data_IF_819419839001
#
_entry.id   IF_819419839001
#
_cell.length_a   1.000
_cell.length_b   1.000
_cell.length_c   1.000
_cell.angle_alpha   90.00
_cell.angle_beta   90.00
_cell.angle_gamma   90.00
#
_symmetry.space_group_name_H-M   'P 1'
#
loop_
_entity.id
_entity.type
_entity.pdbx_description
1 polymer ?
#
# COMPACT_ATOMS: atom_id res chain seq x y z
N UNK A 1 -44.33 -14.37 17.12
CA UNK A 1 -43.13 -13.90 16.24
C UNK A 1 -42.23 -14.08 14.78
N UNK A 2 -43.67 -14.32 13.95
CA UNK A 2 -42.52 -14.85 12.87
C UNK A 2 -42.85 -13.67 11.65
N UNK A 3 -43.86 -12.92 12.12
CA UNK A 3 -44.23 -11.56 11.60
C UNK A 3 -43.36 -10.28 10.87
N UNK A 4 -42.69 -9.69 12.13
CA UNK A 4 -41.95 -8.83 11.85
C UNK A 4 -40.44 -8.71 11.31
N UNK A 5 -39.83 -10.34 10.85
CA UNK A 5 -39.02 -10.57 9.90
C UNK A 5 -39.12 -10.53 8.57
N UNK A 6 -40.32 -10.92 8.26
CA UNK A 6 -40.67 -10.46 6.89
C UNK A 6 -41.23 -9.17 6.49
N UNK A 7 -41.55 -8.06 7.02
CA UNK A 7 -42.27 -7.22 7.08
C UNK A 7 -40.59 -6.26 6.95
N UNK A 8 -39.75 -6.67 7.57
CA UNK A 8 -38.38 -6.02 7.88
C UNK A 8 -37.46 -6.00 6.48
N UNK A 9 -37.67 -7.41 5.52
CA UNK A 9 -36.96 -7.55 4.26
C UNK A 9 -37.65 -7.12 2.93
N UNK A 10 -38.80 -6.98 3.18
CA UNK A 10 -40.37 -6.44 2.58
C UNK A 10 -39.64 -4.79 1.87
N UNK A 11 -39.16 -4.16 3.16
CA UNK A 11 -39.50 -2.59 3.48
C UNK A 11 -37.41 -2.49 2.73
N UNK A 12 -36.66 -3.06 3.41
CA UNK A 12 -35.47 -3.14 2.23
C UNK A 12 -35.45 -3.38 0.94
N UNK A 13 -36.23 -4.55 0.39
CA UNK A 13 -36.09 -4.67 -1.01
C UNK A 13 -36.76 -3.17 -1.97
N UNK A 14 -38.03 -2.61 -1.50
CA UNK A 14 -38.76 -1.48 -1.85
C UNK A 14 -37.32 -0.30 -1.98
N UNK A 15 -36.64 -0.17 -1.02
CA UNK A 15 -35.76 0.57 -1.10
C UNK A 15 -34.87 0.64 -1.97
N UNK A 16 -33.89 -0.20 -2.14
CA UNK A 16 -33.33 -0.17 -3.10
C UNK A 16 -33.66 -0.62 -4.25
N UNK A 17 -35.06 -0.79 -4.63
CA UNK A 17 -35.39 -1.17 -6.10
C UNK A 17 -35.93 0.85 -6.33
N UNK A 18 -36.36 1.69 -5.45
CA UNK A 18 -36.54 2.89 -5.24
C UNK A 18 -35.10 3.54 -5.56
N UNK A 19 -33.79 3.32 -5.06
CA UNK A 19 -32.72 3.79 -5.62
C UNK A 19 -32.06 3.54 -6.65
N UNK A 20 -32.12 2.39 -7.33
CA UNK A 20 -32.10 1.77 -8.86
C UNK A 20 -32.72 2.43 -9.83
N UNK A 21 -34.26 2.90 -9.30
CA UNK A 21 -35.36 3.39 -10.17
C UNK A 21 -34.60 5.25 -10.68
N UNK A 22 -33.88 5.92 -9.41
CA UNK A 22 -34.00 7.27 -9.53
C UNK A 22 -32.30 7.45 -10.78
N UNK A 23 -31.88 6.88 -11.20
CA UNK A 23 -30.88 7.21 -11.54
C UNK A 23 -30.88 6.95 -12.50
N UNK A 24 -31.72 6.63 -13.98
CA UNK A 24 -32.13 6.71 -15.03
C UNK A 24 -33.47 7.66 -15.87
N UNK A 25 -33.30 8.80 -15.24
CA UNK A 25 -33.52 9.76 -16.23
C UNK A 25 -32.80 11.28 -16.81
N UNK A 26 -33.04 10.37 -17.98
CA UNK A 26 -32.45 11.47 -19.45
C UNK A 26 -31.26 13.26 -19.03
N UNK A 27 -30.41 13.02 -18.92
CA UNK A 27 -29.42 13.70 -19.37
C UNK A 27 -28.43 13.24 -20.39
N UNK A 28 -28.40 13.83 -21.81
CA UNK A 28 -26.79 13.01 -22.20
C UNK A 28 -26.26 13.61 -21.78
N UNK A 29 -24.67 13.09 -21.79
CA UNK A 29 -23.58 13.50 -21.16
C UNK A 29 -23.03 14.87 -21.96
N UNK A 30 -23.21 15.64 -21.02
CA UNK A 30 -22.68 16.62 -20.89
C UNK A 30 -21.14 16.47 -19.71
N UNK A 31 -20.25 16.40 -20.81
CA UNK A 31 -18.68 15.64 -20.00
C UNK A 31 -17.97 16.99 -18.95
N UNK A 32 -17.85 17.12 -18.15
CA UNK A 32 -17.83 18.07 -17.78
C UNK A 32 -16.34 17.95 -17.07
N UNK A 33 -15.04 18.14 -17.23
CA UNK A 33 -13.89 17.99 -16.59
C UNK A 33 -13.42 19.24 -15.84
N UNK A 34 -13.49 18.52 -14.51
CA UNK A 34 -12.86 19.02 -13.48
C UNK A 34 -11.60 19.08 -13.06
N UNK A 35 -11.35 20.38 -12.81
CA UNK A 35 -9.78 20.63 -12.47
C UNK A 35 -9.62 20.95 -10.63
N UNK A 36 -9.36 20.10 -9.85
CA UNK A 36 -9.09 20.41 -8.15
C UNK A 36 -7.58 20.91 -8.20
N UNK A 37 -7.91 22.84 -7.75
CA UNK A 37 -6.22 23.06 -7.58
C UNK A 37 -6.28 22.82 -5.96
N UNK A 38 -5.23 22.46 -5.26
CA UNK A 38 -5.34 22.28 -3.89
C UNK A 38 -5.29 23.08 -3.17
N UNK A 39 -5.55 24.52 -3.66
CA UNK A 39 -5.24 25.63 -2.68
C UNK A 39 -6.85 26.51 -2.70
N UNK A 40 -7.76 25.68 -2.06
CA UNK A 40 -8.84 26.69 -2.40
C UNK A 40 -9.68 27.60 -3.52
N UNK A 41 -9.71 27.41 -4.40
CA UNK A 41 -10.12 28.21 -5.48
C UNK A 41 -10.51 27.61 -6.55
N UNK A 42 -11.54 28.31 -7.16
CA UNK A 42 -12.83 28.18 -7.88
C UNK A 42 -12.47 26.52 -8.63
N UNK A 43 -13.38 25.64 -8.96
CA UNK A 43 -14.03 24.74 -9.59
C UNK A 43 -13.95 25.28 -11.07
N UNK A 44 -13.23 24.65 -12.18
CA UNK A 44 -13.24 24.95 -13.75
C UNK A 44 -13.40 23.69 -14.43
N UNK A 45 -14.28 23.84 -14.82
CA UNK A 45 -15.37 23.19 -15.69
C UNK A 45 -14.85 23.25 -17.19
N UNK A 46 -14.17 22.25 -18.17
CA UNK A 46 -14.18 22.27 -19.45
C UNK A 46 -15.47 21.12 -20.12
N UNK A 47 -15.58 21.92 -21.00
CA UNK A 47 -16.48 21.23 -22.08
C UNK A 47 -15.64 20.78 -22.97
N UNK A 48 -16.11 19.62 -23.80
CA UNK A 48 -15.14 18.99 -24.87
C UNK A 48 -14.71 19.68 -26.01
N UNK A 49 -15.40 21.04 -26.57
CA UNK A 49 -15.24 22.25 -27.44
C UNK A 49 -13.88 23.16 -26.99
N UNK A 50 -14.10 23.05 -25.60
CA UNK A 50 -13.27 24.05 -24.92
C UNK A 50 -11.59 23.15 -24.41
N UNK A 51 -11.90 21.71 -23.86
CA UNK A 51 -10.63 20.65 -24.50
C UNK A 51 -9.82 20.52 -25.41
N UNK A 52 -10.24 20.22 -26.17
CA UNK A 52 -9.92 20.12 -27.85
C UNK A 52 -9.15 21.33 -28.65
N UNK A 53 -9.93 22.77 -27.99
CA UNK A 53 -9.65 24.22 -28.27
C UNK A 53 -7.97 23.99 -27.30
N UNK A 54 -7.99 23.61 -26.52
CA UNK A 54 -6.75 23.78 -25.19
C UNK A 54 -5.76 23.07 -26.01
N UNK A 55 -5.88 21.41 -26.34
CA UNK A 55 -4.59 20.78 -26.96
C UNK A 55 -4.29 21.52 -28.27
N UNK A 56 -5.40 21.59 -29.12
CA UNK A 56 -5.25 22.52 -30.42
C UNK A 56 -4.23 23.83 -30.41
N UNK A 57 -4.23 24.68 -29.08
CA UNK A 57 -3.37 25.88 -29.27
C UNK A 57 -2.15 25.71 -28.24
N UNK A 58 -2.26 24.65 -27.36
CA UNK A 58 -0.98 24.55 -26.68
C UNK A 58 0.01 24.00 -27.74
N UNK A 59 1.48 24.63 -27.77
CA UNK A 59 2.52 24.47 -27.99
C UNK A 59 3.57 23.22 -27.50
N UNK A 60 3.09 23.25 -26.47
CA UNK A 60 3.37 22.04 -25.20
C UNK A 60 2.69 20.82 -25.36
N UNK A 61 3.51 19.72 -24.87
CA UNK A 61 2.71 18.56 -24.23
C UNK A 61 2.26 19.09 -23.56
N UNK A 62 0.63 18.13 -23.33
CA UNK A 62 -0.63 18.30 -22.01
C UNK A 62 0.15 17.20 -21.30
N UNK A 63 0.09 17.47 -20.09
CA UNK A 63 0.66 16.62 -19.23
C UNK A 63 -0.93 16.26 -18.41
N UNK A 64 -1.63 14.91 -18.91
CA UNK A 64 -2.43 14.15 -19.10
C UNK A 64 -2.67 12.90 -17.84
N UNK A 65 -3.17 12.67 -17.11
CA UNK A 65 -3.68 11.80 -16.66
C UNK A 65 -4.92 10.70 -17.14
N UNK A 66 -5.04 9.40 -16.57
CA UNK A 66 -5.92 9.13 -16.88
C UNK A 66 -6.79 8.28 -15.78
N UNK A 67 -7.96 7.73 -15.70
CA UNK A 67 -8.09 7.54 -14.22
C UNK A 67 -8.44 6.06 -14.55
N UNK A 68 -7.61 4.90 -14.23
CA UNK A 68 -7.62 3.53 -14.00
C UNK A 68 -9.14 2.81 -13.08
N UNK A 69 -9.76 2.40 -13.40
CA UNK A 69 -10.92 1.71 -12.65
C UNK A 69 -10.37 0.48 -12.14
N UNK A 70 -9.63 0.32 -13.02
CA UNK A 70 -9.17 -1.63 -11.78
C UNK A 70 -8.11 -1.45 -10.82
N UNK A 71 -7.23 -0.37 -10.82
CA UNK A 71 -6.88 -0.28 -9.34
C UNK A 71 -6.83 1.13 -8.81
N UNK A 72 -7.88 1.68 -9.38
CA UNK A 72 -8.67 2.97 -8.06
C UNK A 72 -7.49 4.10 -8.23
N UNK A 73 -6.50 3.99 -9.17
CA UNK A 73 -4.92 5.21 -9.28
C UNK A 73 -5.65 5.87 -10.70
N UNK A 74 -4.99 6.89 -10.34
CA UNK A 74 -5.03 7.93 -11.67
C UNK A 74 -3.38 7.63 -11.86
N UNK A 75 -2.91 7.33 -13.10
CA UNK A 75 -1.79 6.53 -14.29
C UNK A 75 -1.15 8.83 -15.33
N UNK A 76 -0.10 8.54 -15.33
CA UNK A 76 0.30 9.35 -16.35
C UNK A 76 0.11 8.77 -17.53
N UNK A 77 -0.29 9.64 -18.26
CA UNK A 77 -0.52 9.23 -20.11
C UNK A 77 1.02 9.41 -20.68
N UNK A 78 1.54 8.42 -21.09
CA UNK A 78 3.22 8.21 -21.39
C UNK A 78 2.58 8.35 -23.34
N UNK A 79 1.74 9.26 -24.01
CA UNK A 79 1.55 9.29 -25.29
C UNK A 79 1.93 10.74 -25.87
N UNK A 80 1.87 10.87 -26.90
CA UNK A 80 1.68 12.42 -27.83
C UNK A 80 0.53 12.90 -27.48
N UNK A 81 0.29 14.08 -27.83
CA UNK A 81 0.01 15.06 -27.85
C UNK A 81 -1.33 14.42 -29.04
N UNK A 82 -0.98 14.00 -30.07
CA UNK A 82 -1.78 13.47 -31.24
C UNK A 82 -2.44 12.47 -31.14
N UNK A 83 -1.69 11.35 -30.01
CA UNK A 83 -2.31 9.87 -29.37
C UNK A 83 -3.50 10.56 -29.06
N UNK A 84 -3.78 11.40 -28.11
CA UNK A 84 -4.64 11.57 -27.54
C UNK A 84 -6.03 12.20 -28.37
N UNK A 85 -5.33 13.12 -29.31
CA UNK A 85 -6.06 13.85 -29.94
C UNK A 85 -6.90 12.47 -30.63
N UNK A 86 -6.34 11.76 -31.26
CA UNK A 86 -6.97 10.27 -32.26
C UNK A 86 -7.69 10.17 -31.25
N UNK A 87 -7.60 9.62 -30.21
CA UNK A 87 -8.60 8.88 -29.12
C UNK A 87 -9.92 9.17 -28.70
N UNK A 88 -9.14 10.87 -28.51
CA UNK A 88 -10.80 11.31 -28.63
C UNK A 88 -11.57 11.81 -29.60
N UNK A 89 -11.05 11.74 -31.01
CA UNK A 89 -11.35 11.87 -32.01
C UNK A 89 -12.58 10.52 -32.44
N UNK A 90 -11.50 9.52 -32.49
CA UNK A 90 -11.83 8.41 -32.83
C UNK A 90 -13.36 7.04 -32.01
N UNK A 91 -12.94 7.63 -30.74
CA UNK A 91 -13.88 6.64 -29.95
C UNK A 91 -14.96 7.52 -28.88
N UNK A 92 -15.43 8.16 -29.05
CA UNK A 92 -16.36 9.16 -28.24
C UNK A 92 -17.82 8.75 -27.69
N UNK A 93 -17.69 7.52 -28.50
CA UNK A 93 -19.66 6.66 -28.46
C UNK A 93 -19.12 5.28 -27.76
N UNK A 94 -17.71 5.31 -27.70
CA UNK A 94 -17.59 4.37 -27.13
C UNK A 94 -17.05 3.36 -25.56
N UNK A 95 -16.37 4.55 -24.89
CA UNK A 95 -15.20 4.31 -23.54
C UNK A 95 -15.57 5.50 -23.14
N UNK A 96 -16.47 5.43 -21.53
CA UNK A 96 -16.23 6.76 -20.93
C UNK A 96 -14.73 6.82 -20.10
N UNK A 97 -13.76 7.73 -20.89
CA UNK A 97 -12.75 7.88 -20.24
C UNK A 97 -12.84 9.41 -19.80
N UNK A 98 -12.55 9.90 -18.35
CA UNK A 98 -12.26 10.61 -17.74
C UNK A 98 -11.18 11.36 -17.90
N UNK A 99 -10.49 12.11 -18.63
CA UNK A 99 -9.19 12.83 -18.61
C UNK A 99 -9.09 13.94 -17.95
N UNK A 100 -8.28 14.03 -16.95
CA UNK A 100 -8.30 15.66 -15.81
C UNK A 100 -6.50 15.91 -16.22
N UNK A 101 -6.08 17.16 -16.64
CA UNK A 101 -4.58 17.79 -16.35
C UNK A 101 -4.45 17.77 -15.40
N UNK A 102 -3.39 16.72 -15.15
CA UNK A 102 -2.77 16.70 -13.81
C UNK A 102 -1.67 17.87 -13.81
N UNK A 103 -1.79 18.50 -12.66
CA UNK A 103 -0.76 19.59 -12.08
C UNK A 103 0.26 18.37 -11.98
N UNK A 104 1.40 18.39 -12.16
CA UNK A 104 2.38 17.95 -11.89
C UNK A 104 2.90 18.54 -10.65
N UNK A 105 2.48 17.42 -9.74
CA UNK A 105 3.17 17.57 -8.30
C UNK A 105 4.66 16.78 -8.90
N UNK A 106 5.70 17.58 -8.59
CA UNK A 106 6.25 17.28 -8.31
C UNK A 106 7.34 15.82 -7.08
N UNK A 107 7.36 14.92 -7.89
CA UNK A 107 7.44 13.90 -7.50
C UNK A 107 9.26 14.33 -6.77
N UNK A 108 9.57 13.79 -5.74
CA UNK A 108 10.92 13.68 -5.20
C UNK A 108 11.85 12.23 -5.61
N UNK A 109 11.74 11.76 -6.79
CA UNK A 109 12.21 10.23 -7.57
C UNK A 109 13.73 10.83 -8.01
N UNK A 110 13.93 12.05 -8.05
CA UNK A 110 15.34 12.54 -8.49
C UNK A 110 15.43 12.12 -10.08
N UNK A 111 14.13 12.67 -10.83
CA UNK A 111 14.58 12.59 -12.42
C UNK A 111 13.84 13.93 -12.41
N UNK A 112 14.44 14.61 -13.68
CA UNK A 112 13.65 16.26 -14.05
C UNK A 112 12.80 15.44 -14.93
N UNK A 113 11.19 15.63 -14.36
CA UNK A 113 10.35 15.51 -14.93
C UNK A 113 8.98 16.44 -15.55
N UNK A 114 9.67 17.72 -15.40
CA UNK A 114 9.22 18.62 -16.50
C UNK A 114 9.75 18.85 -17.31
N UNK A 115 11.16 18.49 -17.90
CA UNK A 115 12.19 18.19 -18.92
C UNK A 115 13.02 19.61 -19.22
N UNK A 116 13.19 20.68 -18.06
CA UNK A 116 13.22 22.12 -18.23
C UNK A 116 14.73 21.90 -18.42
N UNK A 117 15.54 20.94 -18.33
CA UNK A 117 17.29 20.84 -18.42
C UNK A 117 17.75 20.79 -17.46
N UNK A 118 17.21 20.82 -16.10
CA UNK A 118 17.69 21.08 -14.52
C UNK A 118 16.83 19.55 -13.85
N UNK A 119 17.79 18.82 -13.09
CA UNK A 119 17.32 17.78 -12.18
C UNK A 119 16.96 18.69 -10.85
N UNK A 120 15.43 19.80 -11.14
CA UNK A 120 15.20 21.01 -10.28
C UNK A 120 14.03 20.33 -9.22
N UNK A 121 13.87 19.73 -7.74
CA UNK A 121 13.83 19.00 -6.90
C UNK A 121 12.85 20.54 -6.25
N UNK A 122 11.80 20.62 -7.34
CA UNK A 122 10.93 21.95 -7.15
C UNK A 122 10.16 22.22 -5.89
N UNK A 123 9.65 21.72 -4.52
CA UNK A 123 9.16 22.13 -3.86
C UNK A 123 8.98 21.02 -2.66
N UNK A 124 10.22 20.23 -2.62
CA UNK A 124 10.25 19.19 -1.14
C UNK A 124 10.24 19.25 0.23
N UNK A 125 10.25 20.92 0.15
CA UNK A 125 11.11 21.33 1.47
C UNK A 125 9.49 22.13 1.87
N UNK A 126 8.09 21.67 1.06
CA UNK A 126 6.99 22.21 2.15
C UNK A 126 6.36 21.06 2.20
N UNK A 127 6.39 20.42 2.96
CA UNK A 127 5.14 19.84 3.58
C UNK A 127 5.23 20.57 4.75
N UNK A 128 3.24 20.96 5.03
CA UNK A 128 3.26 21.96 6.08
C UNK A 128 3.09 21.43 6.97
N UNK A 129 4.33 22.29 7.56
CA UNK A 129 4.90 21.33 9.33
C UNK A 129 6.55 21.26 9.53
N UNK A 130 7.39 20.98 8.11
CA UNK A 130 9.15 20.91 8.01
C UNK A 130 8.95 21.69 7.60
N UNK A 131 9.69 22.62 8.75
CA UNK A 131 11.03 23.87 8.81
C UNK A 131 11.90 23.66 7.98
N UNK A 132 12.32 23.98 7.11
CA UNK A 132 13.35 23.94 5.89
C UNK A 132 14.83 23.33 6.66
N UNK A 133 14.81 22.30 5.87
CA UNK A 133 16.12 21.63 5.80
C UNK A 133 16.53 20.54 6.74
N UNK A 134 15.39 19.69 7.46
CA UNK A 134 15.33 18.83 8.22
C UNK A 134 14.73 17.99 8.24
N UNK A 135 15.01 16.91 7.05
CA UNK A 135 14.23 15.67 6.79
C UNK A 135 13.98 14.58 7.86
N UNK A 136 12.52 15.59 8.83
CA UNK A 136 12.09 14.74 10.27
C UNK A 136 11.93 13.71 10.02
N UNK A 137 12.67 12.49 10.34
CA UNK A 137 13.00 10.99 9.92
C UNK A 137 11.97 10.28 11.06
N UNK A 138 10.45 10.26 10.87
CA UNK A 138 9.59 9.13 11.23
C UNK A 138 10.25 8.00 12.08
N UNK A 139 11.30 8.00 13.26
CA UNK A 139 12.14 6.74 13.39
C UNK A 139 11.51 6.36 14.72
N UNK A 140 10.12 6.42 15.42
CA UNK A 140 9.81 6.41 16.49
C UNK A 140 9.44 4.73 16.49
N UNK A 141 9.08 4.47 14.99
CA UNK A 141 8.48 3.08 15.30
C UNK A 141 9.88 1.65 15.10
N UNK A 142 10.85 2.42 14.99
CA UNK A 142 11.87 0.85 14.49
C UNK A 142 12.72 1.42 15.85
N UNK A 143 13.37 -0.21 16.62
CA UNK A 143 14.77 -0.19 17.31
C UNK A 143 15.99 -0.10 16.17
N UNK A 144 16.21 0.97 16.15
CA UNK A 144 17.58 1.11 15.51
C UNK A 144 18.65 1.19 16.55
N UNK A 145 19.54 -0.24 15.57
CA UNK A 145 20.79 -0.13 17.33
C UNK A 145 21.69 0.92 16.77
N UNK A 146 22.58 1.42 17.98
CA UNK A 146 23.49 2.66 17.28
C UNK A 146 24.20 2.83 16.48
N UNK A 147 24.89 1.68 15.90
CA UNK A 147 25.08 1.44 14.61
C UNK A 147 24.72 1.74 13.14
N UNK A 148 23.28 1.89 13.36
CA UNK A 148 22.18 2.47 12.41
C UNK A 148 21.31 3.51 12.20
N UNK A 149 21.67 4.52 13.61
CA UNK A 149 20.79 5.64 13.78
C UNK A 149 20.88 6.33 12.55
N UNK A 150 19.91 6.65 12.00
CA UNK A 150 20.19 7.53 10.88
C UNK A 150 19.92 9.12 10.94
N UNK A 151 19.36 9.33 12.33
CA UNK A 151 19.24 10.82 12.98
C UNK A 151 21.18 11.23 13.20
N UNK A 152 21.76 10.45 13.23
CA UNK A 152 23.35 10.59 13.19
C UNK A 152 23.85 10.68 12.35
N UNK A 153 23.27 10.49 11.31
CA UNK A 153 24.68 9.96 9.79
C UNK A 153 24.09 11.90 9.16
N UNK A 154 25.32 11.79 8.60
CA UNK A 154 25.34 13.11 7.29
C UNK A 154 24.53 12.70 6.44
N UNK A 155 23.99 13.64 5.55
CA UNK A 155 24.15 13.74 4.35
C UNK A 155 24.38 12.70 3.50
N UNK A 156 25.60 12.94 3.36
CA UNK A 156 26.15 11.80 2.92
C UNK A 156 26.38 10.87 2.88
N UNK A 157 26.03 10.55 4.01
CA UNK A 157 26.29 8.81 4.57
C UNK A 157 24.65 8.21 4.30
N UNK A 158 23.93 9.03 4.65
CA UNK A 158 22.15 8.59 4.37
C UNK A 158 21.90 8.64 2.72
N UNK A 159 22.90 8.86 1.54
CA UNK A 159 22.64 8.52 0.39
C UNK A 159 23.32 6.83 -0.05
N UNK A 160 23.75 6.04 1.27
CA UNK A 160 24.64 4.82 0.88
C UNK A 160 24.42 4.77 2.49
N UNK A 161 23.91 4.36 3.15
CA UNK A 161 23.23 3.65 4.42
C UNK A 161 23.68 1.89 4.01
N UNK A 162 24.73 1.88 4.58
CA UNK A 162 25.45 0.48 4.49
C UNK A 162 24.90 -0.66 6.03
N UNK A 163 24.42 -2.09 5.63
CA UNK A 163 23.93 -3.23 6.35
C UNK A 163 22.55 -2.07 7.25
N UNK A 164 21.82 -1.37 6.83
CA UNK A 164 20.24 -0.36 7.05
C UNK A 164 19.85 -1.59 7.86
N UNK A 165 19.72 -1.48 8.96
CA UNK A 165 18.47 -2.53 9.86
C UNK A 165 17.49 -2.08 10.38
N UNK A 166 16.34 -2.09 9.84
CA UNK A 166 15.15 -1.86 10.38
C UNK A 166 14.46 -3.09 11.89
N UNK A 167 14.52 -2.98 13.06
CA UNK A 167 14.17 -3.76 13.48
C UNK A 167 12.67 -3.38 14.77
N UNK A 168 11.73 -4.22 14.80
CA UNK A 168 10.97 -4.18 15.88
C UNK A 168 11.44 -5.59 16.81
N UNK A 169 11.86 -5.58 18.50
CA UNK A 169 12.38 -6.33 18.85
C UNK A 169 11.58 -7.65 18.79
N UNK A 170 10.07 -7.40 19.33
CA UNK A 170 9.33 -8.46 19.25
C UNK A 170 8.89 -9.21 18.26
N UNK A 171 8.84 -8.45 16.74
CA UNK A 171 8.03 -8.93 15.60
C UNK A 171 9.25 -9.56 14.53
N UNK A 172 10.02 -8.75 14.23
CA UNK A 172 10.94 -9.20 13.26
C UNK A 172 11.75 -8.21 12.87
N UNK A 173 12.77 -8.27 11.57
CA UNK A 173 13.29 -7.90 11.33
C UNK A 173 13.94 -7.67 9.63
N UNK A 174 14.51 -6.62 9.28
CA UNK A 174 15.16 -6.12 8.00
C UNK A 174 16.64 -5.47 8.39
N UNK A 175 17.34 -6.65 7.44
CA UNK A 175 18.56 -6.32 7.11
C UNK A 175 18.96 -6.41 5.53
N UNK A 176 19.43 -4.94 4.94
CA UNK A 176 19.77 -5.10 3.67
C UNK A 176 21.22 -5.43 3.54
N UNK A 177 21.58 -6.08 2.28
CA UNK A 177 23.22 -6.33 2.34
C UNK A 177 23.86 -5.57 1.25
N UNK A 178 23.30 -4.90 0.85
CA UNK A 178 23.36 -3.70 -0.20
C UNK A 178 23.24 -2.49 0.42
N UNK A 179 24.26 -1.27 0.16
CA UNK A 179 23.57 0.17 0.67
C UNK A 179 22.75 0.71 0.06
N UNK A 180 21.78 1.39 0.80
CA UNK A 180 20.54 1.93 0.53
C UNK A 180 20.10 3.32 0.69
N UNK A 181 19.62 4.39 -0.11
CA UNK A 181 19.67 5.89 0.43
C UNK A 181 18.57 5.71 1.02
N UNK A 182 18.67 6.16 2.33
CA UNK A 182 18.05 6.53 3.84
C UNK A 182 17.52 7.94 3.63
N UNK A 183 18.29 8.83 2.30
CA UNK A 183 17.50 10.35 2.48
C UNK A 183 16.31 10.33 2.68
N UNK A 184 15.83 11.39 3.41
CA UNK A 184 14.70 11.54 3.41
C UNK A 184 13.44 10.49 3.45
N UNK A 185 13.83 9.76 3.49
CA UNK A 185 13.06 8.22 3.82
C UNK A 185 11.81 7.81 4.94
N UNK A 186 10.54 8.03 5.00
CA UNK A 186 9.71 7.43 6.13
C UNK A 186 9.23 6.47 6.48
N UNK A 187 10.48 5.55 6.87
CA UNK A 187 10.64 3.79 6.68
C UNK A 187 8.90 3.76 7.32
N UNK A 188 8.41 4.84 8.50
CA UNK A 188 7.61 4.30 9.69
C UNK A 188 6.34 3.98 8.86
N UNK A 189 6.03 5.16 7.66
CA UNK A 189 4.82 4.49 6.52
C UNK A 189 4.57 3.86 5.83
N UNK A 190 6.09 3.64 5.38
CA UNK A 190 5.93 2.63 4.22
C UNK A 190 6.89 1.20 4.46
N UNK A 191 7.07 0.72 5.68
CA UNK A 191 7.39 -0.16 6.53
C UNK A 191 6.47 -0.55 7.26
N UNK A 192 5.86 -2.16 7.50
CA UNK A 192 5.82 -2.90 8.19
C UNK A 192 6.40 -3.50 8.56
N UNK A 193 6.58 -3.75 10.18
CA UNK A 193 6.95 -5.28 11.01
C UNK A 193 6.12 -5.75 12.04
N UNK A 194 5.39 -6.76 11.49
CA UNK A 194 4.09 -7.35 12.56
C UNK A 194 4.90 -8.50 12.56
N UNK A 195 4.32 -9.47 13.92
CA UNK A 195 4.49 -11.19 14.45
C UNK A 195 4.53 -11.25 12.75
N UNK A 196 5.24 -12.31 12.63
CA UNK A 196 5.50 -13.31 11.42
C UNK A 196 5.15 -12.46 9.95
N UNK A 197 5.68 -11.25 10.18
CA UNK A 197 4.92 -10.35 8.95
C UNK A 197 5.93 -9.26 8.68
N UNK A 198 6.41 -8.78 7.35
CA UNK A 198 6.96 -7.69 7.02
C UNK A 198 6.24 -7.58 5.64
N UNK A 199 6.43 -6.08 4.93
CA UNK A 199 5.68 -5.59 4.38
C UNK A 199 7.09 -4.21 3.63
N UNK A 200 6.88 -4.04 2.69
CA UNK A 200 7.86 -2.85 2.34
C UNK A 200 6.59 -1.96 1.01
N UNK A 201 7.08 -0.39 0.70
CA UNK A 201 6.58 -0.10 -0.46
C UNK A 201 7.67 0.53 -1.44
N UNK A 202 8.27 -0.57 -1.85
CA UNK A 202 9.60 -0.29 -2.50
C UNK A 202 8.83 0.63 -3.93
N UNK A 203 8.36 1.46 -3.89
CA UNK A 203 7.87 2.24 -4.74
C UNK A 203 7.86 3.65 -4.34
N UNK A 204 7.97 4.00 -3.01
CA UNK A 204 8.02 4.88 -1.99
C UNK A 204 9.40 5.05 -1.86
N UNK A 205 9.83 4.21 -1.57
CA UNK A 205 11.32 4.37 -0.73
C UNK A 205 12.60 4.16 -1.94
N UNK A 206 11.96 3.86 -2.65
CA UNK A 206 13.40 3.41 -4.03
C UNK A 206 13.45 2.56 -4.30
N UNK A 207 13.94 2.34 -5.44
CA UNK A 207 14.61 0.92 -6.24
C UNK A 207 16.15 0.50 -5.71
N UNK A 208 16.33 0.97 -5.07
CA UNK A 208 17.60 0.31 -3.80
C UNK A 208 16.96 -0.66 -2.77
N UNK A 209 15.89 -0.13 -2.02
CA UNK A 209 15.54 -0.51 -1.40
C UNK A 209 14.68 -2.47 -1.85
N UNK A 210 14.79 -2.34 -3.22
CA UNK A 210 14.51 -3.75 -3.72
C UNK A 210 15.74 -4.61 -4.28
N UNK A 211 16.41 -4.70 -3.06
CA UNK A 211 17.61 -5.42 -3.00
C UNK A 211 17.79 -6.44 -2.32
N UNK A 212 19.12 -7.21 -2.30
CA UNK A 212 19.27 -8.31 -1.50
C UNK A 212 19.25 -8.42 -0.02
N UNK A 213 18.84 -8.95 0.97
CA UNK A 213 18.17 -8.73 2.08
C UNK A 213 18.17 -9.70 2.97
N UNK A 214 18.58 -10.20 4.60
CA UNK A 214 18.18 -10.70 5.01
C UNK A 214 16.79 -10.25 6.11
N UNK A 215 15.28 -10.89 6.16
CA UNK A 215 14.53 -11.16 6.93
C UNK A 215 14.16 -11.83 8.19
N UNK A 216 13.83 -11.43 8.76
CA UNK A 216 13.58 -12.68 10.46
C UNK A 216 12.40 -12.34 10.61
N UNK A 217 11.90 -13.19 10.64
CA UNK A 217 10.34 -13.30 11.28
C UNK A 217 10.11 -13.94 12.52
N UNK A 218 9.46 -13.51 13.60
CA UNK A 218 9.40 -13.64 14.77
C UNK A 218 7.99 -14.25 14.96
N UNK A 219 7.76 -15.27 15.86
CA UNK A 219 6.29 -16.35 16.14
C UNK A 219 5.85 -17.07 14.89
N UNK A 220 6.55 -17.51 14.25
CA UNK A 220 6.55 -18.68 13.60
C UNK A 220 7.22 -19.99 14.03
N UNK A 221 6.50 -20.90 13.91
CA UNK A 221 6.36 -22.71 14.57
C UNK A 221 7.27 -22.57 13.77
N UNK A 222 8.86 -22.86 13.82
CA UNK A 222 9.90 -24.00 12.82
C UNK A 222 9.12 -25.54 12.64
N UNK A 223 8.28 -25.81 13.90
CA UNK A 223 7.84 -27.40 13.39
C UNK A 223 6.81 -27.37 12.34
N UNK A 224 6.33 -26.21 11.75
CA UNK A 224 4.90 -26.62 10.99
C UNK A 224 4.69 -24.75 10.75
N UNK A 225 5.11 -24.66 9.51
CA UNK A 225 5.06 -23.20 8.90
C UNK A 225 4.70 -22.86 6.87
N UNK A 226 4.35 -22.25 6.91
CA UNK A 226 4.35 -21.33 5.28
C UNK A 226 4.78 -20.10 5.58
N UNK A 227 5.77 -20.08 4.44
CA UNK A 227 6.00 -19.03 3.80
C UNK A 227 5.29 -18.33 2.71
N UNK A 228 4.66 -17.24 2.82
CA UNK A 228 4.33 -16.16 1.98
C UNK A 228 4.95 -15.29 1.42
N UNK A 229 5.26 -15.01 0.11
CA UNK A 229 5.39 -13.74 -1.05
C UNK A 229 4.11 -13.18 -1.46
N UNK A 230 4.57 -11.56 -1.88
CA UNK A 230 3.49 -11.22 -2.86
C UNK A 230 4.80 -9.53 -2.82
N UNK A 231 4.27 -8.92 -3.97
CA UNK A 231 4.83 -8.00 -4.67
C UNK A 231 3.91 -6.44 -3.84
N UNK A 232 4.63 -5.70 -3.41
CA UNK A 232 3.64 -4.34 -3.02
C UNK A 232 3.71 -4.27 -1.43
N UNK A 233 2.73 -3.39 -1.21
CA UNK A 233 3.03 -3.01 0.47
C UNK A 233 1.19 -3.42 1.18
N UNK A 234 1.17 -4.05 2.10
CA UNK A 234 0.51 -5.08 3.21
C UNK A 234 0.89 -4.45 4.67
N UNK A 235 -0.83 -4.24 4.82
CA UNK A 235 -1.45 -3.79 6.48
C UNK A 235 -0.90 -4.69 7.38
N UNK A 236 -1.56 -5.83 6.98
CA UNK A 236 -1.41 -7.49 7.74
C UNK A 236 -0.92 -8.46 6.78
N UNK A 237 -0.32 -9.83 7.67
CA UNK A 237 -0.38 -11.13 7.27
C UNK A 237 -1.49 -11.09 6.40
N UNK A 238 -3.19 -11.20 7.11
CA UNK A 238 -4.03 -11.57 6.23
C UNK A 238 -4.26 -10.67 4.55
N UNK A 239 -3.94 -9.85 4.78
CA UNK A 239 -3.82 -8.61 3.67
C UNK A 239 -3.38 -9.53 2.50
N UNK A 240 -1.78 -9.74 2.78
CA UNK A 240 -0.67 -10.41 2.11
C UNK A 240 -0.91 -11.81 1.60
N UNK A 241 -1.55 -12.68 2.43
CA UNK A 241 -1.88 -13.76 2.25
C UNK A 241 -3.44 -13.89 1.28
N UNK A 242 -4.16 -13.05 1.48
CA UNK A 242 -5.79 -12.92 0.71
C UNK A 242 -5.47 -12.05 -0.82
N UNK A 243 -4.13 -11.42 -0.92
CA UNK A 243 -3.95 -10.61 -1.89
C UNK A 243 -3.91 -11.76 -3.10
N UNK A 244 -4.35 -11.16 -4.45
CA UNK A 244 -4.47 -11.92 -6.12
C UNK A 244 -2.69 -11.94 -6.33
N UNK A 245 -1.76 -12.62 -6.04
CA UNK A 245 -0.49 -12.92 -6.84
C UNK A 245 0.36 -13.62 -5.46
N UNK A 246 -0.50 -13.68 -4.01
CA UNK A 246 0.02 -14.58 -2.89
C UNK A 246 0.64 -15.69 -3.35
N UNK A 247 2.37 -15.93 -3.33
CA UNK A 247 2.91 -17.48 -3.76
C UNK A 247 3.41 -17.82 -2.44
N UNK A 248 3.56 -19.19 -2.13
CA UNK A 248 3.73 -19.65 -1.05
C UNK A 248 5.14 -20.35 -1.72
N UNK A 249 6.22 -19.73 -0.90
CA UNK A 249 7.66 -19.79 -0.85
C UNK A 249 8.04 -20.95 -0.83
N UNK A 250 7.85 -21.32 0.34
CA UNK A 250 8.61 -22.43 1.29
C UNK A 250 7.73 -22.75 2.66
N UNK A 251 7.34 -24.00 2.88
CA UNK A 251 6.44 -25.17 3.86
C UNK A 251 7.68 -25.66 4.32
N UNK A 252 7.55 -26.19 5.57
CA UNK A 252 7.88 -27.07 6.69
C UNK A 252 8.74 -28.20 5.40
N UNK A 253 9.48 -28.79 6.10
CA UNK A 253 10.32 -29.96 5.08
C UNK A 253 10.80 -29.59 3.83
N UNK A 254 10.37 -28.80 3.03
CA UNK A 254 11.37 -28.08 1.61
C UNK A 254 12.45 -27.44 1.70
N UNK A 255 13.07 -27.38 2.69
CA UNK A 255 14.59 -26.86 3.05
C UNK A 255 15.18 -26.22 1.93
N UNK A 256 14.26 -25.24 1.05
CA UNK A 256 14.73 -24.20 0.10
C UNK A 256 13.50 -23.73 0.01
N UNK A 257 14.15 -22.53 -0.58
CA UNK A 257 12.43 -21.48 -1.53
C UNK A 257 12.51 -22.06 -2.80
N UNK A 258 11.07 -22.38 -2.88
CA UNK A 258 10.79 -23.48 -3.98
C UNK A 258 11.81 -23.54 -5.50
N UNK A 259 12.08 -23.98 -5.42
CA UNK A 259 13.28 -24.60 -6.39
C UNK A 259 12.69 -24.75 -8.24
N UNK A 260 11.50 -24.12 -8.34
CA UNK A 260 10.72 -24.42 -9.43
C UNK A 260 9.49 -23.33 -10.09
N UNK A 261 9.38 -22.45 -9.00
CA UNK A 261 8.71 -21.88 -9.92
C UNK A 261 8.89 -19.93 -9.64
N UNK A 262 8.89 -19.13 -10.26
CA UNK A 262 9.49 -18.01 -10.01
C UNK A 262 9.79 -16.99 -8.88
N UNK A 263 9.27 -18.18 -7.21
CA UNK A 263 9.87 -18.10 -5.90
C UNK A 263 11.32 -18.54 -5.52
N UNK A 264 11.56 -18.68 -6.87
CA UNK A 264 13.04 -19.66 -6.72
C UNK A 264 14.20 -17.90 -6.94
N UNK A 265 13.57 -17.67 -7.53
CA UNK A 265 14.16 -15.45 -7.98
C UNK A 265 14.25 -15.07 -6.42
N UNK A 266 13.21 -15.07 -5.35
CA UNK A 266 12.38 -14.21 -4.54
C UNK A 266 13.37 -14.86 -3.23
N UNK A 267 13.73 -15.67 -3.00
CA UNK A 267 14.76 -16.14 -2.04
C UNK A 267 15.77 -17.40 -2.20
N UNK A 268 16.60 -17.15 -1.09
CA UNK A 268 18.25 -18.20 -1.86
C UNK A 268 18.39 -19.38 -0.33
N UNK A 269 17.74 -19.28 0.30
CA UNK A 269 17.98 -19.71 1.82
C UNK A 269 16.95 -19.27 2.74
N UNK A 270 16.75 -20.34 3.52
CA UNK A 270 15.63 -20.36 4.74
C UNK A 270 16.73 -20.92 5.87
N UNK A 271 16.21 -20.37 7.14
CA UNK A 271 16.31 -21.49 8.63
C UNK A 271 15.26 -20.87 9.20
N UNK A 272 15.19 -21.83 10.06
CA UNK A 272 14.17 -21.47 11.04
C UNK A 272 14.56 -22.44 12.28
N UNK A 273 14.81 -21.66 13.31
CA UNK A 273 14.60 -22.44 14.73
C UNK A 273 14.21 -21.63 15.70
N UNK A 274 13.44 -22.88 16.73
CA UNK A 274 12.13 -22.28 17.56
C UNK A 274 11.06 -21.45 17.25
N UNK A 275 11.00 -19.96 17.28
CA UNK A 275 9.74 -19.32 16.63
C UNK A 275 10.22 -17.98 15.73
N UNK A 276 11.62 -18.01 15.16
CA UNK A 276 12.33 -17.80 14.51
C UNK A 276 12.31 -17.97 12.97
N UNK A 277 12.24 -17.73 12.01
CA UNK A 277 12.00 -17.92 10.56
C UNK A 277 13.15 -16.57 10.18
N UNK A 278 13.76 -16.81 9.65
CA UNK A 278 14.87 -16.26 8.76
C UNK A 278 15.17 -16.50 7.41
N UNK A 279 15.29 -15.51 6.39
CA UNK A 279 14.49 -15.74 4.85
C UNK A 279 15.67 -15.06 4.13
N UNK A 280 16.22 -15.20 3.49
CA UNK A 280 17.73 -14.63 2.69
C UNK A 280 16.93 -14.28 1.62
N UNK A 281 16.96 -12.97 1.08
CA UNK A 281 15.74 -12.36 -0.39
C UNK A 281 16.62 -11.65 -1.31
N UNK A 282 16.12 -12.31 -2.39
CA UNK A 282 17.69 -11.37 -3.75
C UNK A 282 17.20 -10.18 -3.83
N UNK A 283 15.79 -10.23 -3.86
CA UNK A 283 15.01 -8.34 -4.22
C UNK A 283 13.63 -8.48 -2.65
N UNK A 284 13.54 -7.41 -2.47
CA UNK A 284 12.71 -7.43 -0.61
C UNK A 284 11.40 -6.60 -1.19
N UNK A 285 10.06 -7.13 -1.28
CA UNK A 285 9.02 -6.68 -1.14
C UNK A 285 8.40 -6.87 0.44
N UNK A 286 6.71 -7.93 0.26
CA UNK A 286 6.44 -8.26 1.38
C UNK A 286 6.60 -9.81 1.79
N UNK A 287 6.56 -10.00 2.56
CA UNK A 287 6.81 -11.77 3.36
C UNK A 287 6.00 -11.95 4.01
N UNK A 288 5.34 -12.95 4.39
CA UNK A 288 4.72 -13.53 5.76
C UNK A 288 4.57 -14.88 6.10
N UNK A 289 4.80 -15.37 7.26
CA UNK A 289 5.34 -16.81 8.00
C UNK A 289 3.64 -16.99 8.49
N UNK A 290 3.34 -18.08 7.93
CA UNK A 290 1.49 -18.14 8.77
C UNK A 290 2.49 -19.81 9.57
N UNK A 291 1.86 -19.76 10.29
CA UNK A 291 1.97 -20.94 11.35
C UNK A 291 0.96 -22.16 10.46
N UNK A 292 1.39 -23.38 9.94
CA UNK A 292 0.87 -24.38 9.03
C UNK A 292 -0.32 -24.91 9.96
N UNK A 293 -1.32 -25.42 8.93
CA UNK A 293 -2.56 -25.65 9.41
C UNK A 293 -2.59 -26.71 10.05
N UNK A 294 -1.70 -27.73 10.60
CA UNK A 294 -1.55 -28.70 11.82
C UNK A 294 -1.14 -27.89 12.98
N UNK A 295 -0.46 -26.58 13.27
CA UNK A 295 0.30 -26.51 14.04
C UNK A 295 -1.14 -26.13 14.98
N UNK A 296 -1.04 -26.78 16.86
CA UNK A 296 -2.00 -26.04 17.63
C UNK A 296 -1.36 -24.37 18.19
N UNK A 297 -2.80 -24.09 17.19
CA UNK A 297 -2.78 -22.35 17.33
C UNK A 297 -2.32 -22.09 18.78
N UNK A 298 -1.25 -21.65 19.07
CA UNK A 298 -0.84 -21.00 19.65
C UNK A 298 -1.00 -19.38 20.20
N UNK A 299 -2.27 -19.10 19.49
CA UNK A 299 -2.34 -17.83 19.67
C UNK A 299 -3.50 -17.79 20.27
N UNK A 300 -3.85 -18.23 21.98
CA UNK A 300 -5.09 -17.92 22.69
C UNK A 300 -6.57 -17.52 21.39
N UNK A 301 -6.49 -18.36 20.48
CA UNK A 301 -8.32 -17.62 20.39
C UNK A 301 -8.92 -17.36 21.37
N UNK A 302 -9.41 -15.93 21.56
CA UNK A 302 -10.43 -15.73 22.33
C UNK A 302 -11.60 -16.38 22.13
N UNK A 303 -11.44 -17.43 22.92
CA UNK A 303 -12.51 -18.31 22.84
C UNK A 303 -13.71 -17.40 22.94
N UNK A 304 -14.39 -17.65 22.09
CA UNK A 304 -15.56 -16.74 21.87
C UNK A 304 -16.48 -17.15 23.21
N UNK A 305 -16.27 -18.53 23.42
CA UNK A 305 -16.78 -19.14 24.64
C UNK A 305 -16.00 -18.02 26.02
N UNK A 306 -15.06 -17.79 26.27
CA UNK A 306 -14.36 -17.15 27.18
C UNK A 306 -14.66 -15.79 27.46
N UNK A 307 -14.99 -14.68 26.14
CA UNK A 307 -15.75 -13.48 26.16
C UNK A 307 -16.57 -13.95 26.60
N UNK A 308 -17.84 -14.48 25.88
CA UNK A 308 -19.39 -14.54 26.07
C UNK A 308 -19.10 -15.51 27.77
N UNK A 309 -18.82 -15.98 28.52
CA UNK A 309 -18.34 -16.43 29.98
C UNK A 309 -18.20 -14.92 31.15
N UNK A 310 -17.22 -14.24 30.49
CA UNK A 310 -16.79 -12.92 31.29
C UNK A 310 -18.47 -11.81 31.01
N UNK A 311 -18.78 -12.25 29.68
CA UNK A 311 -20.12 -11.29 30.01
C UNK A 311 -21.78 -11.43 30.44
N UNK A 312 -21.61 -13.17 30.79
CA UNK A 312 -22.30 -13.60 31.22
C UNK A 312 -22.20 -12.77 32.36
N UNK A 313 -20.97 -13.18 33.43
CA UNK A 313 -21.00 -13.49 34.81
C UNK A 313 -21.43 -11.53 34.94
N UNK A 314 -20.77 -10.62 34.16
CA UNK A 314 -20.92 -9.41 34.68
C UNK A 314 -22.68 -8.91 34.30
N UNK A 315 -23.13 -9.65 33.33
CA UNK A 315 -25.09 -9.48 33.41
C UNK A 315 -25.13 -9.92 34.28
N UNK A 316 -25.07 -10.81 35.06
CA UNK A 316 -25.36 -11.43 36.15
C UNK A 316 -25.22 -11.08 37.62
N UNK A 317 -24.07 -10.81 37.68
CA UNK A 317 -23.01 -9.39 38.81
C UNK A 317 -24.21 -8.07 38.52
N UNK A 318 -24.59 -7.87 37.65
CA UNK A 318 -25.35 -6.42 37.72
C UNK A 318 -27.20 -7.05 38.13
N UNK A 319 -27.24 -7.71 37.73
CA UNK A 319 -28.79 -8.16 37.43
C UNK A 319 -28.80 -8.65 39.72
N UNK A 320 -27.79 -8.87 40.13
CA UNK A 320 -27.73 -9.08 41.55
C UNK A 320 -28.13 -8.31 42.30
N UNK A 321 -27.25 -7.08 42.05
CA UNK A 321 -26.96 -5.95 42.80
C UNK A 321 -27.87 -4.94 42.73
N UNK A 322 -28.97 -4.67 41.30
CA UNK A 322 -30.19 -4.29 41.33
C UNK A 322 -31.28 -4.86 41.88
N UNK A 323 -31.41 -5.98 42.43
CA UNK A 323 -32.54 -6.77 43.48
C UNK A 323 -32.45 -6.78 44.45
N UNK A 324 -31.04 -6.09 45.23
CA UNK A 324 -30.77 -5.82 46.65
C UNK A 324 -31.48 -4.23 47.04
#
# INVERSE_FOLDING_TARGET
>A
MKFKHILLILVVFVLFATIANAERKNVGPAWNVTRNSGSGDAEITYNYTNLLSLIENSSNELNLCRYNLRNNKWLPWEGSNNAVKSIITTNIDTFPFIFVLCEETDECDGFDNDNDGLVDEGDCYNIPGVTNGSCDFAQDKFDFPPTTNLSSLSSAQLSAVNNLNLEISSNGKITWENPVNSHCMDYSQYVNIEPGFVSLDVDMLGYDHDSPATVVLEGINCEDYDLYYNTGFYSSLEDLISSPGAALVASEGMGSCNDGTAAGDVCNAISCSGTTLTVNVNHFDSFGGENGPGSPEGVPEFNLLSIIMVLLLTAIATFVIKRK
#
